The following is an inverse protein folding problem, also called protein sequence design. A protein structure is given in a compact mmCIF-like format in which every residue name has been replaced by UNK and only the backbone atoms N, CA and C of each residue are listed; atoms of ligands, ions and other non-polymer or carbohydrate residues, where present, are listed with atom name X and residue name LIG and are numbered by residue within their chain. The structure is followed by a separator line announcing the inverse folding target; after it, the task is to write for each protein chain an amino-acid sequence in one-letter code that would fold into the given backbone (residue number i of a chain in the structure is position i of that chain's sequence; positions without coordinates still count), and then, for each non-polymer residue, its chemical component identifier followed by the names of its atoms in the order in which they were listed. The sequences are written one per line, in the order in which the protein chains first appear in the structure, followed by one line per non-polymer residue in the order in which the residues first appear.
data_IF_104506625012
#
_entry.id   IF_104506625012
#
_cell.length_a   1.000
_cell.length_b   1.000
_cell.length_c   1.000
_cell.angle_alpha   90.00
_cell.angle_beta   90.00
_cell.angle_gamma   90.00
#
_symmetry.space_group_name_H-M   'P 1'
#
loop_
_entity.id
_entity.type
_entity.pdbx_description
1 polymer ?
#
# COMPACT_ATOMS: atom_id res chain seq x y z
N UNK A 1 53.64 14.46 29.94
CA UNK A 1 53.87 14.17 31.58
C UNK A 1 52.74 14.49 31.87
N UNK A 2 51.56 13.42 32.43
CA UNK A 2 51.70 12.12 32.55
C UNK A 2 50.01 11.70 33.20
N UNK A 3 49.72 10.48 32.13
CA UNK A 3 49.16 9.38 32.51
C UNK A 3 48.37 9.09 33.59
N UNK A 4 47.37 8.70 33.72
CA UNK A 4 46.44 7.64 34.47
C UNK A 4 44.92 7.12 34.00
N UNK A 5 45.25 6.23 33.10
CA UNK A 5 44.79 4.94 33.46
C UNK A 5 43.44 4.29 34.19
N UNK A 6 42.93 3.82 34.05
CA UNK A 6 42.18 2.47 35.00
C UNK A 6 41.35 1.79 34.08
N UNK A 7 41.19 0.52 33.51
CA UNK A 7 40.22 -0.49 33.41
C UNK A 7 40.53 -1.20 34.77
N UNK A 8 39.04 -2.03 34.43
CA UNK A 8 38.37 -2.96 35.39
C UNK A 8 37.95 -4.36 34.50
N UNK A 9 38.48 -5.65 34.90
CA UNK A 9 38.00 -6.89 34.23
C UNK A 9 37.29 -6.75 35.13
N UNK A 10 36.15 -7.93 35.15
CA UNK A 10 35.50 -9.26 35.68
C UNK A 10 35.71 -10.77 35.31
N UNK A 11 36.22 -11.59 35.40
CA UNK A 11 36.07 -12.67 34.30
C UNK A 11 35.47 -14.05 35.52
N UNK A 12 34.44 -14.73 34.97
CA UNK A 12 34.59 -16.17 34.64
C UNK A 12 33.71 -16.53 36.22
N UNK A 13 32.53 -17.76 36.49
CA UNK A 13 32.84 -18.70 36.22
C UNK A 13 31.61 -19.83 35.97
N UNK A 14 32.29 -20.89 34.95
CA UNK A 14 30.77 -21.85 34.85
C UNK A 14 31.07 -22.66 36.15
N UNK A 15 29.37 -23.41 36.48
CA UNK A 15 29.40 -24.51 36.41
C UNK A 15 28.51 -25.91 35.68
N UNK A 16 29.07 -26.77 35.36
CA UNK A 16 28.25 -28.01 34.55
C UNK A 16 27.68 -28.58 35.92
N UNK A 17 27.02 -29.37 35.40
CA UNK A 17 25.98 -30.55 36.15
C UNK A 17 25.33 -31.63 34.78
N UNK A 18 25.95 -32.88 34.76
CA UNK A 18 25.40 -33.81 34.17
C UNK A 18 24.59 -34.51 35.31
N UNK A 19 23.02 -34.78 34.97
CA UNK A 19 22.84 -36.46 35.35
C UNK A 19 21.95 -36.82 34.37
N UNK A 20 21.75 -37.85 33.72
CA UNK A 20 21.23 -39.20 33.90
C UNK A 20 19.81 -40.02 33.04
N UNK A 21 19.99 -41.09 32.34
CA UNK A 21 19.22 -41.33 31.77
C UNK A 21 18.19 -42.32 32.81
N UNK A 22 17.06 -43.31 32.74
CA UNK A 22 17.13 -44.39 32.59
C UNK A 22 16.41 -45.21 31.27
N UNK A 23 16.75 -46.13 31.26
CA UNK A 23 15.89 -47.43 30.18
C UNK A 23 14.93 -47.99 30.66
N UNK A 24 14.19 -48.62 29.77
CA UNK A 24 13.91 -49.82 29.17
C UNK A 24 12.54 -50.56 30.77
N UNK A 25 11.64 -50.94 30.01
CA UNK A 25 11.06 -52.42 30.25
C UNK A 25 9.67 -52.40 28.88
N UNK A 26 10.16 -54.00 28.49
CA UNK A 26 9.68 -54.56 27.32
C UNK A 26 8.49 -55.36 27.92
N UNK A 27 7.23 -56.22 27.21
CA UNK A 27 6.39 -56.91 27.66
C UNK A 27 5.96 -57.44 26.25
N UNK A 28 5.85 -58.44 25.82
CA UNK A 28 5.58 -59.38 24.82
C UNK A 28 4.04 -60.13 25.22
N UNK A 29 3.67 -60.76 24.41
CA UNK A 29 3.02 -61.89 24.24
C UNK A 29 1.06 -62.10 24.13
N UNK A 30 0.60 -62.20 23.19
CA UNK A 30 0.25 -63.29 22.67
C UNK A 30 -0.64 -64.07 23.22
N UNK A 31 -2.39 -64.31 22.71
CA UNK A 31 -2.80 -65.62 22.83
C UNK A 31 -3.78 -65.74 21.64
N UNK A 32 -3.80 -66.88 20.80
CA UNK A 32 -4.57 -67.23 19.52
C UNK A 32 -6.04 -68.21 20.36
N UNK A 33 -6.95 -68.15 19.68
CA UNK A 33 -7.98 -69.19 19.14
C UNK A 33 -8.86 -69.07 18.28
N UNK A 34 -8.87 -70.14 17.25
CA UNK A 34 -9.57 -70.10 16.29
C UNK A 34 -10.67 -71.45 16.75
N UNK A 35 -11.78 -71.99 15.84
CA UNK A 35 -12.91 -71.21 15.53
C UNK A 35 -14.22 -71.89 15.56
N UNK A 36 -15.05 -71.57 15.48
CA UNK A 36 -16.76 -72.72 15.55
C UNK A 36 -17.74 -71.54 14.65
N UNK A 37 -17.26 -73.03 13.06
CA UNK A 37 -18.25 -72.59 12.11
C UNK A 37 -20.05 -73.28 12.55
N UNK A 38 -21.00 -72.18 11.93
CA UNK A 38 -22.43 -72.58 11.31
C UNK A 38 -22.67 -70.98 11.83
N UNK A 39 -23.87 -70.00 11.24
CA UNK A 39 -24.29 -70.99 9.96
C UNK A 39 -25.04 -69.56 9.07
N UNK A 40 -25.27 -69.89 7.79
CA UNK A 40 -26.29 -69.20 7.23
C UNK A 40 -25.95 -67.67 7.10
N UNK A 41 -25.55 -66.92 6.07
CA UNK A 41 -26.19 -66.60 5.11
C UNK A 41 -26.77 -64.25 5.82
N UNK A 42 -25.51 -63.72 4.86
CA UNK A 42 -25.77 -62.48 4.77
C UNK A 42 -24.73 -61.56 3.87
N UNK A 43 -25.34 -61.48 2.56
CA UNK A 43 -24.31 -60.98 1.63
C UNK A 43 -23.60 -59.56 2.20
N UNK A 44 -22.17 -59.38 2.80
CA UNK A 44 -22.45 -57.94 3.03
C UNK A 44 -22.09 -56.88 1.97
N UNK A 45 -23.37 -56.58 1.34
CA UNK A 45 -23.32 -54.81 0.76
C UNK A 45 -22.10 -54.37 0.86
N UNK A 46 -21.18 -54.23 -0.40
CA UNK A 46 -20.30 -53.28 -0.54
C UNK A 46 -20.52 -52.43 -0.43
N UNK A 47 -20.97 -51.29 0.93
CA UNK A 47 -20.99 -49.85 0.97
C UNK A 47 -19.98 -49.63 0.59
N UNK A 48 -19.64 -49.37 -0.07
CA UNK A 48 -18.34 -48.65 -0.43
C UNK A 48 -18.78 -47.32 -0.60
N UNK A 49 -18.43 -46.07 0.40
CA UNK A 49 -19.43 -44.85 0.42
C UNK A 49 -18.24 -44.31 -1.09
N UNK A 50 -19.25 -43.99 -1.71
CA UNK A 50 -19.35 -42.88 -3.14
C UNK A 50 -19.17 -42.20 -2.11
N UNK A 51 -17.62 -40.94 -2.36
CA UNK A 51 -17.37 -39.81 -1.57
C UNK A 51 -18.42 -38.68 -3.05
N UNK A 52 -19.48 -38.87 -2.65
CA UNK A 52 -20.44 -37.96 -3.50
C UNK A 52 -20.06 -36.47 -3.38
N UNK A 53 -19.69 -35.80 -4.65
CA UNK A 53 -19.12 -34.20 -4.66
C UNK A 53 -19.68 -33.37 -3.40
N UNK A 54 -20.61 -33.47 -3.22
CA UNK A 54 -21.45 -32.58 -1.88
C UNK A 54 -20.25 -32.87 -0.47
N UNK A 55 -19.78 -34.38 -0.09
CA UNK A 55 -19.40 -34.55 0.50
C UNK A 55 -17.88 -34.28 0.70
N UNK A 56 -17.42 -34.29 -0.61
CA UNK A 56 -16.18 -33.51 -0.91
C UNK A 56 -15.84 -32.40 -0.63
N UNK A 57 -16.95 -31.75 -1.31
CA UNK A 57 -16.57 -30.05 -1.53
C UNK A 57 -16.94 -29.43 0.18
N UNK A 58 -17.77 -30.05 1.11
CA UNK A 58 -17.84 -30.26 2.59
C UNK A 58 -16.40 -30.51 3.33
N UNK A 59 -15.75 -31.60 2.52
CA UNK A 59 -14.44 -31.43 3.02
C UNK A 59 -13.10 -30.26 2.81
N UNK A 60 -13.16 -29.96 1.75
CA UNK A 60 -12.74 -28.98 1.17
C UNK A 60 -12.84 -27.38 1.65
N UNK A 61 -13.98 -27.19 1.91
CA UNK A 61 -14.54 -26.23 2.86
C UNK A 61 -13.96 -25.84 4.71
N UNK A 62 -14.25 -27.36 4.91
CA UNK A 62 -13.79 -27.47 6.47
C UNK A 62 -11.55 -27.16 6.46
N UNK A 63 -11.49 -27.32 5.54
CA UNK A 63 -10.04 -27.90 5.55
C UNK A 63 -9.53 -26.48 5.14
N UNK A 64 -10.29 -25.82 4.35
CA UNK A 64 -9.57 -24.37 3.66
C UNK A 64 -9.99 -23.26 5.07
N UNK A 65 -10.79 -23.46 6.16
CA UNK A 65 -11.29 -22.92 7.20
C UNK A 65 -9.83 -23.45 8.67
N UNK A 66 -9.43 -25.01 8.40
CA UNK A 66 -8.61 -25.22 9.42
C UNK A 66 -7.09 -24.16 8.66
N UNK A 67 -6.93 -24.41 7.37
CA UNK A 67 -6.13 -23.89 7.13
C UNK A 67 -5.65 -21.66 7.25
N UNK A 68 -6.86 -21.64 7.36
CA UNK A 68 -7.23 -19.83 7.58
C UNK A 68 -6.75 -19.59 8.67
N UNK A 69 -7.60 -20.20 10.07
CA UNK A 69 -7.50 -20.39 11.60
C UNK A 69 -5.78 -20.62 11.65
N UNK A 70 -4.96 -21.87 11.09
CA UNK A 70 -3.67 -21.74 11.63
C UNK A 70 -2.76 -20.69 11.01
N UNK A 71 -2.95 -20.46 9.55
CA UNK A 71 -2.56 -18.72 9.29
C UNK A 71 -2.32 -17.77 10.05
N UNK A 72 -4.06 -17.74 10.48
CA UNK A 72 -3.60 -16.41 11.48
C UNK A 72 -3.16 -16.89 13.04
N UNK A 73 -3.15 -17.99 13.74
CA UNK A 73 -2.10 -18.40 14.27
C UNK A 73 -0.63 -17.87 14.03
N UNK A 74 0.05 -18.56 12.82
CA UNK A 74 1.23 -18.27 12.30
C UNK A 74 1.60 -16.73 12.07
N UNK A 75 0.37 -15.63 11.43
CA UNK A 75 0.56 -14.61 11.38
C UNK A 75 0.60 -13.66 12.82
N UNK A 76 0.36 -14.06 13.72
CA UNK A 76 -0.05 -13.34 15.43
C UNK A 76 1.53 -13.77 16.42
N UNK A 77 2.32 -14.85 15.72
CA UNK A 77 3.38 -14.91 16.41
C UNK A 77 4.36 -13.77 16.08
N UNK A 78 4.88 -13.20 17.05
CA UNK A 78 5.97 -12.38 17.27
C UNK A 78 7.25 -12.95 17.26
N UNK A 79 8.06 -12.30 15.78
CA UNK A 79 9.30 -13.33 14.95
C UNK A 79 9.87 -12.23 14.53
N UNK A 80 11.60 -12.69 14.50
CA UNK A 80 12.53 -11.88 13.58
C UNK A 80 12.48 -11.86 12.23
N UNK A 81 13.02 -10.42 11.43
CA UNK A 81 12.27 -10.47 10.43
C UNK A 81 12.43 -11.35 9.76
N UNK A 82 14.03 -11.88 9.76
CA UNK A 82 14.65 -12.73 8.69
C UNK A 82 13.24 -13.78 8.72
N UNK A 83 12.58 -14.76 10.09
CA UNK A 83 11.92 -15.42 10.40
C UNK A 83 10.51 -14.91 9.74
N UNK A 84 10.00 -14.08 9.92
CA UNK A 84 8.85 -13.38 9.88
C UNK A 84 8.55 -13.55 8.26
N UNK A 85 9.89 -13.50 7.27
CA UNK A 85 9.73 -13.84 5.74
C UNK A 85 9.50 -15.38 5.62
N UNK A 86 10.52 -16.00 6.29
CA UNK A 86 10.44 -17.68 6.29
C UNK A 86 9.11 -18.39 6.40
N UNK A 87 8.43 -17.73 7.44
CA UNK A 87 6.75 -17.97 8.04
C UNK A 87 6.17 -17.50 7.20
N UNK A 88 6.01 -16.24 6.44
CA UNK A 88 5.74 -15.88 5.17
C UNK A 88 5.45 -16.90 3.82
N UNK A 89 6.83 -17.37 3.53
CA UNK A 89 6.70 -18.32 2.43
C UNK A 89 6.50 -19.86 2.50
N UNK A 90 6.10 -20.03 3.98
CA UNK A 90 6.02 -20.78 4.62
C UNK A 90 4.21 -21.09 4.41
N UNK A 91 3.33 -19.64 5.01
CA UNK A 91 2.35 -19.38 4.51
C UNK A 91 1.43 -20.04 2.86
N UNK A 92 2.24 -19.21 1.98
CA UNK A 92 2.00 -19.32 0.48
C UNK A 92 2.39 -20.79 0.53
N UNK A 93 3.33 -21.74 0.45
CA UNK A 93 3.66 -23.04 0.50
C UNK A 93 2.18 -23.52 0.82
N UNK A 94 2.05 -23.64 2.13
CA UNK A 94 0.83 -23.95 2.77
C UNK A 94 -0.62 -23.99 1.77
N UNK A 95 -0.81 -23.22 1.76
CA UNK A 95 -2.17 -22.34 0.46
C UNK A 95 -2.08 -22.81 -0.98
N UNK A 96 -0.84 -23.07 -1.47
CA UNK A 96 -0.94 -23.36 -2.62
C UNK A 96 -1.07 -25.10 -2.37
N UNK A 97 -0.62 -25.81 -1.78
CA UNK A 97 -0.32 -27.34 -1.86
C UNK A 97 -1.82 -27.64 -1.13
N UNK A 98 -2.96 -26.92 -1.08
CA UNK A 98 -3.92 -27.18 -0.37
C UNK A 98 -4.51 -27.18 -1.79
N UNK A 99 -4.65 -26.20 -2.10
CA UNK A 99 -5.37 -26.00 -3.60
C UNK A 99 -4.96 -26.92 -4.34
N UNK A 100 -3.75 -26.98 -4.71
CA UNK A 100 -3.45 -27.93 -5.56
C UNK A 100 -4.02 -29.43 -5.63
N UNK A 101 -4.26 -30.10 -4.26
CA UNK A 101 -4.51 -31.41 -3.53
C UNK A 101 -6.01 -30.87 -3.98
N UNK A 102 -6.81 -30.66 -3.95
CA UNK A 102 -8.09 -29.73 -3.65
C UNK A 102 -8.52 -29.73 -5.40
N UNK A 103 -7.57 -29.60 -6.04
CA UNK A 103 -7.92 -29.36 -7.45
C UNK A 103 -7.37 -31.02 -8.04
N UNK A 104 -6.55 -31.78 -7.63
CA UNK A 104 -6.40 -32.70 -7.99
C UNK A 104 -7.50 -33.77 -7.16
N UNK A 105 -8.33 -33.81 -6.29
CA UNK A 105 -9.33 -34.82 -5.62
C UNK A 105 -10.63 -34.00 -6.87
N UNK A 106 -11.07 -32.72 -7.03
CA UNK A 106 -12.10 -32.51 -7.90
C UNK A 106 -12.01 -32.92 -9.31
N UNK A 107 -10.35 -32.83 -10.19
CA UNK A 107 -10.63 -33.37 -11.42
C UNK A 107 -10.20 -35.25 -11.47
N UNK A 108 -10.10 -35.87 -10.47
CA UNK A 108 -9.84 -36.65 -10.09
C UNK A 108 -11.65 -37.47 -10.05
N UNK A 109 -12.23 -36.74 -9.66
CA UNK A 109 -13.97 -37.21 -9.23
C UNK A 109 -14.83 -36.81 -10.54
N UNK A 110 -14.03 -35.76 -11.53
CA UNK A 110 -14.70 -35.64 -12.88
C UNK A 110 -14.41 -36.73 -13.89
N UNK A 111 -13.02 -37.32 -13.62
CA UNK A 111 -12.23 -38.01 -14.99
C UNK A 111 -13.27 -39.47 -14.26
N UNK A 112 -13.73 -39.83 -12.98
CA UNK A 112 -14.88 -40.85 -12.78
C UNK A 112 -16.02 -40.65 -13.23
N UNK A 113 -16.20 -39.53 -12.83
CA UNK A 113 -17.72 -39.32 -13.77
C UNK A 113 -17.72 -39.48 -15.19
N UNK A 114 -16.70 -39.48 -15.70
CA UNK A 114 -16.53 -39.04 -17.28
C UNK A 114 -16.19 -40.43 -18.19
N UNK A 115 -15.36 -41.66 -17.20
CA UNK A 115 -15.21 -43.07 -17.22
C UNK A 115 -16.62 -43.58 -17.00
N UNK A 116 -17.91 -43.22 -16.03
CA UNK A 116 -19.14 -43.63 -16.88
C UNK A 116 -20.15 -44.01 -17.96
N UNK A 117 -19.35 -42.73 -18.93
CA UNK A 117 -20.46 -42.92 -19.77
C UNK A 117 -19.22 -42.57 -20.97
N UNK A 118 -19.07 -43.86 -21.57
CA UNK A 118 -18.27 -44.34 -22.83
C UNK A 118 -19.57 -44.38 -23.98
N UNK A 119 -19.39 -43.63 -25.34
CA UNK A 119 -20.40 -43.53 -25.96
C UNK A 119 -21.00 -44.83 -26.86
N UNK A 120 -22.36 -44.19 -27.65
CA UNK A 120 -22.90 -44.69 -28.25
C UNK A 120 -24.03 -44.12 -28.64
N UNK A 121 -24.04 -43.76 -30.51
CA UNK A 121 -24.92 -42.90 -30.87
C UNK A 121 -26.07 -43.56 -31.79
N UNK A 122 -26.90 -43.42 -32.87
CA UNK A 122 -27.79 -42.66 -31.99
C UNK A 122 -28.98 -42.84 -32.57
N UNK A 123 -30.46 -43.22 -32.43
CA UNK A 123 -31.76 -44.12 -32.88
C UNK A 123 -32.88 -42.93 -32.00
N UNK A 124 -33.07 -41.86 -32.66
CA UNK A 124 -34.76 -41.56 -32.78
C UNK A 124 -35.94 -41.72 -32.00
N UNK A 125 -36.42 -39.72 -32.22
CA UNK A 125 -37.48 -39.36 -31.86
C UNK A 125 -38.01 -39.58 -30.55
N UNK A 126 -38.22 -38.11 -29.79
CA UNK A 126 -39.36 -37.94 -28.70
C UNK A 126 -38.75 -36.51 -28.34
N UNK A 127 -39.59 -35.60 -28.17
CA UNK A 127 -40.23 -34.57 -27.22
C UNK A 127 -38.75 -33.18 -26.88
N UNK A 128 -39.01 -32.01 -27.50
CA UNK A 128 -38.70 -30.97 -27.15
C UNK A 128 -39.01 -30.99 -25.46
N UNK A 129 -37.62 -30.14 -25.10
CA UNK A 129 -37.64 -30.28 -23.89
C UNK A 129 -36.35 -29.14 -23.59
N UNK A 130 -36.25 -28.22 -23.88
CA UNK A 130 -35.43 -27.46 -23.75
C UNK A 130 -35.45 -26.92 -21.81
N UNK A 131 -34.23 -27.92 -21.36
CA UNK A 131 -34.39 -28.04 -19.78
C UNK A 131 -32.73 -27.37 -20.02
N UNK A 132 -33.22 -25.87 -19.02
CA UNK A 132 -32.16 -24.98 -18.57
C UNK A 132 -31.35 -25.81 -17.67
N UNK A 133 -30.34 -25.93 -17.97
CA UNK A 133 -28.95 -26.46 -16.88
C UNK A 133 -29.08 -25.21 -15.66
N UNK A 134 -29.73 -25.82 -14.91
CA UNK A 134 -30.31 -24.95 -13.39
C UNK A 134 -28.91 -24.55 -12.26
N UNK A 135 -28.32 -23.35 -12.94
CA UNK A 135 -26.80 -23.24 -12.31
C UNK A 135 -27.38 -23.21 -11.24
N UNK A 136 -26.64 -23.59 -10.05
CA UNK A 136 -26.56 -23.80 -8.59
C UNK A 136 -26.57 -22.98 -7.88
N UNK A 137 -27.17 -22.97 -6.75
CA UNK A 137 -27.71 -21.55 -5.54
C UNK A 137 -26.46 -20.74 -5.47
N UNK A 138 -25.40 -21.50 -5.29
CA UNK A 138 -24.25 -20.46 -4.86
C UNK A 138 -23.45 -20.01 -6.18
N UNK A 139 -23.59 -20.56 -7.41
CA UNK A 139 -23.12 -20.04 -8.37
C UNK A 139 -24.38 -18.54 -9.27
N UNK A 140 -25.52 -18.44 -8.54
CA UNK A 140 -25.93 -17.45 -9.19
C UNK A 140 -26.10 -16.67 -7.90
N UNK A 141 -25.29 -16.83 -6.81
CA UNK A 141 -25.07 -15.73 -5.70
C UNK A 141 -24.31 -15.17 -6.39
N UNK A 142 -22.55 -15.92 -6.90
CA UNK A 142 -21.58 -15.51 -7.00
C UNK A 142 -21.44 -14.80 -8.73
N UNK A 143 -22.15 -14.85 -9.53
CA UNK A 143 -22.93 -14.34 -10.86
C UNK A 143 -23.56 -12.75 -10.58
N UNK A 144 -24.20 -13.09 -9.67
CA UNK A 144 -25.00 -11.52 -9.13
C UNK A 144 -23.94 -10.95 -8.14
N UNK A 145 -23.39 -11.22 -7.54
CA UNK A 145 -22.43 -10.32 -6.73
C UNK A 145 -21.06 -10.06 -7.81
N UNK A 146 -20.98 -10.60 -9.06
CA UNK A 146 -19.89 -10.31 -10.10
C UNK A 146 -20.59 -9.42 -11.16
N UNK A 147 -21.67 -9.42 -11.28
CA UNK A 147 -22.66 -8.12 -11.94
C UNK A 147 -23.02 -7.08 -11.68
N UNK A 148 -23.34 -6.88 -9.90
CA UNK A 148 -23.32 -5.56 -9.21
C UNK A 148 -21.98 -5.43 -9.03
N UNK A 149 -20.77 -5.93 -8.96
CA UNK A 149 -19.73 -5.14 -8.51
C UNK A 149 -19.49 -4.90 -10.01
N UNK A 150 -19.29 -4.89 -11.05
CA UNK A 150 -19.26 -5.23 -12.50
C UNK A 150 -20.45 -3.43 -13.39
N UNK A 151 -21.42 -3.43 -12.72
CA UNK A 151 -22.48 -2.56 -12.47
C UNK A 151 -21.79 -1.29 -11.92
N UNK A 152 -21.63 -1.56 -10.41
CA UNK A 152 -20.75 -0.47 -9.53
C UNK A 152 -19.84 0.23 -9.89
N UNK A 153 -18.94 -0.85 -11.07
CA UNK A 153 -17.67 -0.30 -11.43
C UNK A 153 -18.02 0.75 -12.99
N UNK A 154 -18.80 0.19 -13.68
CA UNK A 154 -19.03 0.88 -14.77
C UNK A 154 -20.08 2.31 -14.09
N UNK A 155 -20.98 2.56 -13.50
CA UNK A 155 -21.57 3.39 -12.72
C UNK A 155 -20.41 4.26 -12.20
N UNK A 156 -19.24 4.12 -11.35
CA UNK A 156 -18.36 5.22 -11.05
C UNK A 156 -17.15 5.08 -12.28
N UNK A 157 -16.93 4.74 -13.11
CA UNK A 157 -16.38 4.90 -14.75
C UNK A 157 -17.49 5.46 -15.44
N UNK A 158 -18.61 5.48 -15.52
CA UNK A 158 -19.13 6.50 -16.62
C UNK A 158 -19.55 7.94 -15.78
N UNK A 159 -20.02 8.01 -14.12
CA UNK A 159 -20.03 9.08 -13.36
C UNK A 159 -17.97 9.94 -13.72
N UNK A 160 -16.88 9.29 -13.54
CA UNK A 160 -15.90 9.74 -13.68
C UNK A 160 -15.47 10.28 -15.30
N UNK A 161 -16.02 9.56 -15.69
CA UNK A 161 -16.17 10.60 -16.99
C UNK A 161 -17.14 11.97 -17.54
N UNK A 162 -18.18 11.36 -17.34
CA UNK A 162 -18.87 12.53 -16.82
C UNK A 162 -18.30 14.04 -16.53
N UNK A 163 -17.66 13.52 -15.13
CA UNK A 163 -17.57 14.70 -14.38
C UNK A 163 -15.84 14.83 -14.62
N UNK A 164 -15.30 14.62 -15.77
CA UNK A 164 -13.75 14.07 -15.93
C UNK A 164 -13.86 16.11 -16.65
N UNK A 165 -14.53 16.86 -16.71
CA UNK A 165 -14.73 17.98 -17.46
C UNK A 165 -15.13 19.13 -16.15
N UNK A 166 -15.57 18.71 -15.58
CA UNK A 166 -15.74 19.66 -14.38
C UNK A 166 -15.30 18.82 -12.84
N UNK A 167 -14.46 18.36 -12.88
CA UNK A 167 -13.81 17.73 -11.46
C UNK A 167 -13.11 19.03 -10.98
N UNK A 168 -12.91 18.78 -9.71
CA UNK A 168 -12.30 19.94 -8.59
C UNK A 168 -11.01 20.41 -9.00
N UNK A 169 -9.96 18.84 -9.81
CA UNK A 169 -9.05 18.99 -9.93
C UNK A 169 -9.08 19.59 -11.31
N UNK A 170 -9.52 19.22 -12.03
CA UNK A 170 -9.46 19.93 -13.78
C UNK A 170 -9.93 21.51 -13.87
N UNK A 171 -10.72 21.94 -12.58
CA UNK A 171 -11.00 22.99 -13.05
C UNK A 171 -10.00 23.97 -12.07
N UNK A 172 -9.64 23.21 -10.87
CA UNK A 172 -7.86 24.19 -10.91
C UNK A 172 -7.12 24.09 -11.29
N UNK A 173 -6.88 23.09 -11.83
CA UNK A 173 -5.50 22.93 -13.23
C UNK A 173 -5.59 24.09 -14.12
N UNK A 174 -6.93 23.89 -14.40
CA UNK A 174 -7.46 24.97 -15.44
C UNK A 174 -7.60 26.56 -15.19
N UNK A 175 -7.74 26.62 -14.21
CA UNK A 175 -7.72 28.25 -13.73
C UNK A 175 -6.25 28.49 -13.13
N UNK A 176 -5.58 27.57 -12.66
CA UNK A 176 -3.92 27.98 -12.79
C UNK A 176 -3.17 28.21 -13.28
N UNK A 177 -3.60 27.30 -14.61
CA UNK A 177 -2.67 27.25 -16.15
C UNK A 177 -3.16 28.69 -16.72
N UNK A 178 -4.58 29.18 -15.88
CA UNK A 178 -4.82 30.65 -17.17
C UNK A 178 -3.96 31.77 -16.31
N UNK A 179 -4.02 31.64 -15.04
CA UNK A 179 -3.65 32.70 -14.02
C UNK A 179 -1.75 32.69 -14.45
N UNK A 180 -1.48 31.80 -14.95
CA UNK A 180 0.38 31.67 -15.37
C UNK A 180 0.43 32.18 -16.88
N UNK A 181 -0.48 31.42 -17.70
CA UNK A 181 -1.07 31.90 -19.07
C UNK A 181 -0.70 33.30 -19.06
N UNK A 182 -1.43 34.36 -18.51
CA UNK A 182 -1.88 35.67 -18.45
C UNK A 182 -0.30 36.75 -17.86
N UNK A 183 0.69 35.95 -17.16
CA UNK A 183 2.17 36.38 -16.72
C UNK A 183 2.89 35.72 -17.46
N UNK A 184 2.91 34.66 -18.92
CA UNK A 184 3.30 34.43 -19.41
C UNK A 184 4.60 33.08 -18.70
N UNK A 185 4.10 32.65 -17.88
CA UNK A 185 4.59 31.41 -17.27
C UNK A 185 3.94 30.18 -17.65
N UNK A 186 4.68 29.14 -16.97
CA UNK A 186 3.57 27.53 -16.98
C UNK A 186 4.39 26.93 -15.84
N UNK A 187 3.40 25.81 -15.64
CA UNK A 187 3.87 25.36 -14.24
C UNK A 187 4.47 24.00 -14.46
N UNK A 188 5.85 23.63 -13.90
CA UNK A 188 6.79 22.61 -13.80
C UNK A 188 6.25 21.91 -12.68
N UNK A 189 6.03 20.33 -13.38
CA UNK A 189 5.73 19.68 -12.42
C UNK A 189 6.74 19.47 -11.58
N UNK A 190 6.59 19.01 -10.15
CA UNK A 190 7.37 18.27 -8.85
C UNK A 190 7.07 17.41 -8.84
N UNK A 191 7.99 16.13 -8.07
CA UNK A 191 7.66 15.31 -7.42
C UNK A 191 6.65 15.04 -6.25
N UNK A 192 5.49 14.12 -6.33
CA UNK A 192 4.68 14.08 -5.43
C UNK A 192 4.72 13.04 -4.11
N UNK A 193 6.12 14.29 -3.76
CA UNK A 193 6.37 13.22 -2.29
C UNK A 193 6.17 14.93 -1.31
N UNK A 194 6.60 13.83 0.15
CA UNK A 194 7.04 15.30 1.27
C UNK A 194 7.58 16.25 1.12
N UNK A 195 8.39 16.60 0.10
CA UNK A 195 9.80 17.27 -0.07
C UNK A 195 9.39 18.22 -1.20
N UNK A 196 7.50 18.34 -1.81
CA UNK A 196 7.51 19.33 -2.98
C UNK A 196 7.29 20.40 -2.79
N UNK A 197 7.27 20.94 -1.62
CA UNK A 197 7.52 22.72 -1.17
C UNK A 197 9.05 22.82 -1.04
N UNK A 198 9.95 21.99 -1.15
CA UNK A 198 11.55 22.50 -0.95
C UNK A 198 11.92 22.43 -2.48
N UNK A 199 11.20 20.79 -3.22
CA UNK A 199 11.64 20.59 -4.16
C UNK A 199 11.65 21.62 -5.07
N UNK A 200 10.47 22.19 -5.07
CA UNK A 200 9.78 23.45 -6.16
C UNK A 200 10.37 24.62 -6.04
N UNK A 201 10.87 25.13 -4.51
CA UNK A 201 11.72 26.02 -4.37
C UNK A 201 13.37 26.08 -5.13
N UNK A 202 13.88 24.69 -4.31
CA UNK A 202 14.93 24.32 -5.25
C UNK A 202 15.37 24.43 -7.24
N UNK A 203 13.75 24.05 -7.32
CA UNK A 203 13.75 24.73 -8.19
C UNK A 203 13.79 25.65 -8.89
N UNK A 204 13.15 26.36 -8.32
CA UNK A 204 12.99 28.04 -8.67
C UNK A 204 14.45 28.97 -8.48
N UNK A 205 15.07 28.62 -7.64
CA UNK A 205 16.55 29.26 -6.78
C UNK A 205 17.39 28.68 -8.09
N UNK A 206 17.42 27.43 -8.77
CA UNK A 206 18.51 27.25 -9.66
C UNK A 206 18.15 27.69 -10.97
N UNK A 207 16.63 27.85 -11.51
CA UNK A 207 16.08 27.62 -12.81
C UNK A 207 16.26 29.21 -12.98
N UNK A 208 15.55 30.24 -12.17
CA UNK A 208 15.75 31.68 -11.98
C UNK A 208 16.98 32.41 -11.33
N UNK A 209 17.17 32.17 -10.01
CA UNK A 209 18.40 32.77 -9.67
C UNK A 209 19.86 32.11 -9.95
N UNK A 210 19.61 31.10 -10.75
CA UNK A 210 21.11 30.28 -11.21
C UNK A 210 21.68 30.01 -9.65
N UNK A 211 21.29 29.85 -8.46
CA UNK A 211 21.45 29.19 -7.38
C UNK A 211 21.69 27.86 -6.96
N UNK A 212 22.38 27.32 -7.15
CA UNK A 212 22.66 25.59 -7.18
C UNK A 212 23.53 25.34 -5.83
N UNK A 213 23.47 26.09 -4.88
CA UNK A 213 23.99 25.51 -3.33
C UNK A 213 23.12 25.00 -2.70
N UNK A 214 22.35 24.86 -2.69
CA UNK A 214 20.66 24.67 -1.97
C UNK A 214 20.24 23.47 -2.15
N UNK A 215 20.51 22.27 -1.29
CA UNK A 215 19.64 21.00 -1.29
C UNK A 215 18.41 21.20 -0.69
N UNK A 216 17.52 19.62 -0.79
CA UNK A 216 16.19 19.78 -0.20
C UNK A 216 16.04 19.77 1.26
N UNK A 217 17.63 19.24 1.62
CA UNK A 217 18.14 19.19 3.06
C UNK A 217 18.29 20.41 3.59
N UNK A 218 18.95 21.16 2.95
CA UNK A 218 19.30 22.79 3.62
C UNK A 218 18.22 23.64 3.52
N UNK A 219 16.94 23.64 2.67
CA UNK A 219 16.30 24.04 2.74
C UNK A 219 15.32 23.97 3.95
N UNK A 220 15.23 22.26 4.07
CA UNK A 220 14.25 22.01 5.69
C UNK A 220 15.16 22.25 6.48
N UNK A 221 16.31 22.38 6.88
CA UNK A 221 17.18 22.87 7.87
C UNK A 221 16.82 24.47 8.16
N UNK A 222 17.09 25.16 6.67
CA UNK A 222 17.01 26.62 7.06
C UNK A 222 15.33 26.86 7.17
N UNK A 223 14.28 26.37 6.76
CA UNK A 223 12.59 26.40 7.33
C UNK A 223 12.77 25.99 8.81
N UNK A 224 13.20 25.45 9.22
CA UNK A 224 12.86 24.70 10.89
C UNK A 224 14.06 25.35 11.92
N UNK A 225 15.32 25.87 11.35
CA UNK A 225 15.87 26.89 12.08
C UNK A 225 15.22 28.34 12.20
N UNK A 226 14.64 28.78 11.14
CA UNK A 226 13.79 29.96 11.27
C UNK A 226 12.78 30.11 12.48
N UNK A 227 11.95 28.81 12.06
CA UNK A 227 10.80 28.42 12.66
C UNK A 227 11.07 28.67 14.64
N UNK A 228 12.15 28.11 14.61
CA UNK A 228 12.65 27.95 16.29
C UNK A 228 12.99 29.15 16.56
N UNK A 229 13.72 29.61 15.86
CA UNK A 229 14.52 31.38 16.09
C UNK A 229 13.39 32.30 16.16
N UNK A 230 12.23 31.87 15.60
CA UNK A 230 11.21 32.92 15.57
C UNK A 230 9.95 32.37 16.33
N UNK A 231 9.99 31.60 17.21
CA UNK A 231 9.37 30.92 18.31
C UNK A 231 7.87 31.53 18.72
N UNK A 232 8.36 32.64 19.51
CA UNK A 232 7.33 33.33 19.53
C UNK A 232 6.14 34.13 18.54
N UNK A 233 6.45 34.07 17.66
CA UNK A 233 6.26 35.20 17.06
C UNK A 233 5.42 34.29 15.66
N UNK A 234 6.07 32.75 15.57
CA UNK A 234 5.25 31.72 14.82
C UNK A 234 4.12 30.65 16.01
N UNK A 235 4.51 30.41 17.17
CA UNK A 235 3.79 29.29 18.05
C UNK A 235 1.92 29.47 18.10
N UNK A 236 1.67 31.15 17.80
CA UNK A 236 0.53 31.43 18.08
C UNK A 236 -0.29 31.26 16.65
N UNK A 237 0.25 30.52 15.47
CA UNK A 237 -0.40 30.10 14.25
C UNK A 237 0.14 28.33 14.43
N UNK A 238 0.16 27.69 15.18
CA UNK A 238 0.48 26.07 15.48
C UNK A 238 -0.66 26.07 16.60
N UNK A 239 -1.19 25.30 15.68
CA UNK A 239 -2.17 24.03 17.14
C UNK A 239 -2.45 22.99 17.07
N UNK A 240 -2.52 21.84 17.93
CA UNK A 240 -2.64 20.75 18.29
C UNK A 240 -3.77 20.70 17.28
N UNK A 241 -4.04 19.44 16.84
CA UNK A 241 -5.57 19.11 15.67
C UNK A 241 -6.82 18.66 16.14
N UNK A 242 -5.91 17.79 17.60
CA UNK A 242 -7.07 17.05 18.44
C UNK A 242 -7.41 17.89 19.70
N UNK A 243 -7.02 19.29 19.92
CA UNK A 243 -7.25 19.77 21.56
C UNK A 243 -7.70 21.13 21.07
N UNK A 244 -7.59 21.39 19.35
CA UNK A 244 -7.50 22.51 19.14
C UNK A 244 -6.61 24.15 19.76
N UNK A 245 -5.81 23.34 20.98
CA UNK A 245 -4.94 24.33 21.59
C UNK A 245 -3.67 24.76 21.11
N UNK A 246 -3.25 26.14 21.40
CA UNK A 246 -1.64 26.24 21.12
C UNK A 246 -0.45 25.40 21.42
N UNK A 247 0.32 24.83 20.40
CA UNK A 247 0.85 23.53 20.94
C UNK A 247 1.77 23.86 21.71
N UNK A 248 2.15 23.25 22.72
CA UNK A 248 3.27 23.06 24.06
C UNK A 248 4.72 22.76 23.15
N UNK A 249 5.05 23.46 24.37
CA UNK A 249 6.80 22.93 24.38
C UNK A 249 7.13 21.87 23.35
N UNK A 250 7.00 20.90 23.83
CA UNK A 250 7.22 19.36 23.26
C UNK A 250 6.71 19.18 22.65
N UNK A 251 5.56 19.53 21.89
CA UNK A 251 5.00 19.73 20.73
C UNK A 251 5.77 20.97 19.19
N UNK A 252 5.86 21.44 19.61
CA UNK A 252 6.70 22.71 19.15
C UNK A 252 8.01 22.60 18.38
N UNK A 253 8.84 21.82 19.68
CA UNK A 253 10.23 20.87 19.28
C UNK A 253 10.02 20.02 18.67
N UNK A 254 8.94 18.94 19.14
CA UNK A 254 8.56 17.91 17.60
C UNK A 254 8.01 18.39 16.06
N UNK A 255 7.45 19.08 16.45
CA UNK A 255 7.19 20.23 15.20
C UNK A 255 8.30 20.49 14.00
N UNK A 256 9.21 21.18 14.45
CA UNK A 256 10.64 21.60 14.14
C UNK A 256 11.38 20.25 13.87
N UNK A 257 11.68 19.36 14.66
CA UNK A 257 12.22 18.40 14.10
C UNK A 257 11.69 17.54 13.14
N UNK A 258 10.19 17.50 12.73
CA UNK A 258 9.77 16.85 11.67
C UNK A 258 10.27 17.69 10.40
N UNK A 259 10.11 18.74 10.33
CA UNK A 259 10.16 19.92 9.12
C UNK A 259 11.64 19.80 8.76
N UNK A 260 12.73 19.38 10.07
CA UNK A 260 14.08 19.03 9.44
C UNK A 260 14.31 17.87 9.16
N UNK A 261 13.77 16.89 9.57
CA UNK A 261 14.51 15.37 9.66
C UNK A 261 13.52 14.72 8.71
N UNK A 262 12.08 15.00 8.38
CA UNK A 262 11.06 14.18 7.90
C UNK A 262 10.83 14.49 6.42
N UNK A 263 10.55 13.84 5.53
CA UNK A 263 9.10 14.18 4.44
C UNK A 263 7.93 14.70 4.99
N UNK A 264 7.97 15.60 5.99
CA UNK A 264 6.89 16.29 6.18
C UNK A 264 6.05 17.10 4.91
N UNK A 265 5.16 17.35 5.14
CA UNK A 265 4.29 18.19 3.73
C UNK A 265 4.85 19.63 4.95
N UNK A 266 5.37 20.83 4.01
CA UNK A 266 5.62 21.97 4.10
C UNK A 266 4.59 22.62 3.98
N UNK A 267 3.71 23.58 4.32
CA UNK A 267 2.82 24.91 4.79
C UNK A 267 2.87 26.18 4.61
N UNK A 268 2.09 27.05 5.15
CA UNK A 268 2.39 28.37 5.00
C UNK A 268 3.58 28.91 6.32
N UNK A 269 3.57 28.16 7.28
CA UNK A 269 4.65 28.51 8.25
C UNK A 269 6.09 28.12 7.46
N UNK A 270 6.46 27.23 6.77
CA UNK A 270 7.72 26.63 6.19
C UNK A 270 8.23 27.81 4.87
N UNK A 271 6.85 27.93 4.07
CA UNK A 271 6.84 29.38 3.20
C UNK A 271 7.49 30.40 3.48
N UNK A 272 7.25 30.69 4.83
CA UNK A 272 7.32 31.88 5.69
C UNK A 272 8.70 32.20 5.58
N UNK A 273 9.25 30.85 6.59
CA UNK A 273 10.56 30.48 6.47
C UNK A 273 11.22 30.67 5.63
N UNK A 274 11.26 29.97 4.73
CA UNK A 274 11.78 29.65 3.06
C UNK A 274 12.11 31.43 2.58
N UNK A 275 10.74 32.38 2.45
CA UNK A 275 10.85 33.08 2.10
C UNK A 275 11.96 34.39 3.09
N UNK A 276 11.67 34.85 4.28
CA UNK A 276 12.94 35.24 5.08
C UNK A 276 13.99 34.36 5.37
N UNK A 277 14.85 33.17 5.20
CA UNK A 277 15.48 32.89 5.21
C UNK A 277 16.21 32.87 3.81
N UNK A 278 15.95 32.79 2.68
CA UNK A 278 16.47 32.94 1.53
C UNK A 278 16.35 34.20 0.88
N UNK A 279 16.04 35.57 1.68
CA UNK A 279 15.61 36.71 1.29
C UNK A 279 15.50 37.36 -0.01
N UNK A 280 13.95 36.46 -0.12
CA UNK A 280 13.70 36.03 -2.11
C UNK A 280 12.05 36.47 -1.43
N UNK A 281 11.17 37.40 -2.19
CA UNK A 281 9.87 37.14 -2.42
C UNK A 281 8.89 35.56 -2.63
N UNK A 282 8.26 35.17 -1.99
CA UNK A 282 7.77 33.68 -2.86
C UNK A 282 6.38 34.13 -2.79
N UNK A 283 5.95 34.26 -4.04
CA UNK A 283 4.71 33.92 -4.90
C UNK A 283 3.49 32.52 -4.64
N UNK A 284 2.89 32.68 -4.41
CA UNK A 284 1.82 31.08 -4.30
C UNK A 284 0.84 31.58 -5.10
N UNK A 285 0.67 30.99 -6.40
CA UNK A 285 -0.59 30.78 -7.31
C UNK A 285 -1.53 29.69 -6.92
N UNK A 286 -2.86 30.18 -6.53
CA UNK A 286 -3.82 29.00 -6.25
C UNK A 286 -4.85 29.52 -7.33
N UNK A 287 -5.64 28.30 -7.75
CA UNK A 287 -6.93 28.27 -8.14
C UNK A 287 -8.36 29.49 -7.57
N UNK A 288 -8.29 29.03 -5.78
CA UNK A 288 -9.37 30.15 -4.98
C UNK A 288 -8.40 30.84 -4.10
N UNK A 289 -9.43 32.39 -3.99
CA UNK A 289 -8.55 33.39 -3.42
C UNK A 289 -7.32 33.96 -3.66
N UNK A 290 -7.12 34.71 -2.85
CA UNK A 290 -5.66 35.68 -4.11
C UNK A 290 -4.38 34.64 -3.49
N UNK A 291 -3.56 35.15 -4.51
CA UNK A 291 -1.90 34.76 -4.60
C UNK A 291 -1.51 35.47 -3.38
N UNK A 292 -1.29 34.55 -1.77
CA UNK A 292 -0.18 35.74 -0.93
C UNK A 292 1.27 35.52 -1.91
N UNK A 293 1.86 36.95 -1.26
CA UNK A 293 3.34 37.11 -1.60
C UNK A 293 4.12 36.84 -0.06
N UNK A 294 4.81 35.59 0.08
CA UNK A 294 5.28 36.55 1.47
C UNK A 294 6.70 36.87 1.21
N UNK A 295 7.32 37.83 2.18
CA UNK A 295 8.57 38.82 1.97
C UNK A 295 8.74 39.67 1.34
N UNK A 296 7.44 40.30 1.41
CA UNK A 296 7.30 41.78 0.43
C UNK A 296 8.03 42.71 0.72
N UNK A 297 8.93 42.76 1.79
CA UNK A 297 9.93 43.78 1.89
C UNK A 297 11.35 43.09 1.57
N UNK A 298 11.03 42.08 0.68
CA UNK A 298 12.53 41.39 0.51
C UNK A 298 12.99 42.02 -1.41
N UNK A 299 13.85 41.62 -1.71
CA UNK A 299 14.01 42.41 -3.20
C UNK A 299 13.11 41.19 -4.28
N UNK A 300 12.49 42.21 -4.92
CA UNK A 300 11.18 41.77 -5.58
C UNK A 300 12.03 41.26 -7.15
N UNK A 301 13.49 41.53 -7.66
CA UNK A 301 13.93 41.11 -8.47
C UNK A 301 14.24 39.18 -8.19
N UNK A 302 14.13 39.54 -7.04
CA UNK A 302 14.42 37.53 -6.39
C UNK A 302 13.16 36.56 -6.13
N UNK A 303 11.87 37.44 -6.66
CA UNK A 303 10.78 37.05 -6.37
C UNK A 303 10.69 35.20 -7.07
N UNK A 304 10.38 34.41 -6.19
CA UNK A 304 10.03 32.90 -6.70
C UNK A 304 8.30 32.95 -6.94
N UNK A 305 7.87 32.14 -8.05
CA UNK A 305 6.95 31.63 -8.11
C UNK A 305 6.56 30.54 -8.31
N UNK A 306 5.72 29.96 -7.07
CA UNK A 306 5.10 28.53 -7.13
C UNK A 306 3.62 28.64 -6.98
N UNK A 307 3.21 27.54 -7.37
CA UNK A 307 1.80 26.78 -7.73
C UNK A 307 1.19 26.04 -6.57
N UNK A 308 0.29 26.17 -6.31
CA UNK A 308 -0.44 25.11 -4.96
C UNK A 308 -2.09 24.54 -5.20
N UNK A 309 -2.24 23.41 -5.46
CA UNK A 309 -2.88 22.83 -5.61
C UNK A 309 -3.30 21.82 -4.59
N UNK A 310 -4.85 21.72 -4.53
CA UNK A 310 -5.43 21.28 -3.64
C UNK A 310 -5.74 20.14 -3.76
N UNK A 311 -5.73 19.74 -4.81
CA UNK A 311 -7.14 18.41 -5.68
C UNK A 311 -6.28 17.71 -6.55
N UNK A 312 -5.18 18.50 -7.28
CA UNK A 312 -4.38 17.68 -7.67
C UNK A 312 -3.99 16.09 -7.40
N UNK A 313 -3.82 15.54 -6.22
CA UNK A 313 -3.22 14.66 -5.59
C UNK A 313 -4.60 14.22 -5.06
N UNK A 314 -4.98 12.74 -4.69
CA UNK A 314 -5.43 12.40 -3.71
C UNK A 314 -5.34 12.41 -2.32
N UNK A 315 -4.08 12.41 -2.12
CA UNK A 315 -3.70 12.73 -0.65
C UNK A 315 -3.66 13.89 -0.28
N UNK A 316 -4.04 15.19 -1.22
CA UNK A 316 -4.06 16.29 -0.91
C UNK A 316 -3.80 17.89 -1.67
N UNK A 317 -3.32 18.54 -0.72
CA UNK A 317 -2.61 19.55 -1.23
C UNK A 317 -0.78 19.47 -1.45
N UNK A 318 -0.32 20.69 -2.99
CA UNK A 318 0.86 19.96 -3.50
C UNK A 318 1.78 21.14 -4.10
N UNK A 319 2.77 21.34 -3.96
CA UNK A 319 3.39 22.24 -4.37
C UNK A 319 4.55 21.93 -5.74
N UNK A 320 3.93 22.96 -7.20
CA UNK A 320 4.51 23.00 -8.11
C UNK A 320 5.40 24.03 -8.88
N UNK A 321 6.90 23.97 -9.60
CA UNK A 321 7.61 25.15 -9.79
C UNK A 321 6.70 25.69 -10.72
N UNK A 322 7.23 26.85 -11.44
CA UNK A 322 7.13 27.59 -12.43
C UNK A 322 8.33 27.92 -13.28
N UNK A 323 8.06 28.03 -14.71
CA UNK A 323 8.89 28.01 -15.52
C UNK A 323 8.67 29.46 -16.71
N UNK A 324 9.66 29.96 -17.52
CA UNK A 324 8.69 31.05 -17.99
C UNK A 324 7.92 30.12 -19.60
N UNK A 325 7.06 30.40 -20.12
CA UNK A 325 6.44 29.74 -21.30
C UNK A 325 6.94 29.47 -22.24
N UNK A 326 8.21 30.02 -22.94
CA UNK A 326 9.33 29.87 -23.96
C UNK A 326 10.42 28.59 -23.53
N UNK A 327 10.55 28.80 -22.46
CA UNK A 327 11.28 27.62 -21.80
C UNK A 327 10.68 26.14 -21.78
N UNK A 328 9.60 26.22 -21.41
CA UNK A 328 8.64 25.14 -21.06
C UNK A 328 8.21 24.17 -23.04
N UNK A 329 8.44 25.28 -23.89
CA UNK A 329 7.94 24.76 -25.70
C UNK A 329 9.67 23.98 -25.74
N UNK A 330 10.56 23.96 -25.01
CA UNK A 330 11.99 23.80 -25.49
C UNK A 330 11.63 22.01 -25.60
N UNK A 331 11.63 21.76 -24.09
CA UNK A 331 11.74 20.75 -23.15
C UNK A 331 10.57 19.67 -23.80
N UNK A 332 8.88 20.11 -24.06
CA UNK A 332 8.40 19.12 -24.81
C UNK A 332 8.34 18.82 -25.83
N UNK A 333 9.22 19.29 -26.99
CA UNK A 333 9.93 18.84 -28.55
C UNK A 333 11.08 17.86 -27.88
N UNK A 334 11.67 17.99 -27.30
CA UNK A 334 12.78 16.81 -26.94
C UNK A 334 12.21 15.47 -26.72
N UNK A 335 11.14 15.27 -25.88
CA UNK A 335 10.41 13.99 -25.08
C UNK A 335 9.23 13.19 -26.25
N UNK A 336 9.34 13.64 -27.61
CA UNK A 336 8.52 13.39 -28.22
C UNK A 336 9.04 12.48 -28.98
N UNK A 337 9.91 12.14 -29.16
CA UNK A 337 10.89 11.11 -30.96
C UNK A 337 11.71 10.33 -29.74
N UNK A 338 11.26 9.42 -28.84
CA UNK A 338 11.57 7.98 -28.66
C UNK A 338 10.01 7.15 -28.59
N UNK A 339 9.42 6.83 -29.56
CA UNK A 339 8.61 5.34 -30.06
C UNK A 339 8.50 5.29 -31.30
N UNK A 340 8.57 4.79 -32.25
CA UNK A 340 8.73 3.92 -32.93
C UNK A 340 9.66 3.55 -34.29
N UNK A 341 10.12 2.21 -33.53
CA UNK A 341 11.59 1.66 -33.78
C UNK A 341 11.25 -0.08 -33.47
#
# INVERSE_FOLDING_TARGET
QSSCHRETHWALNLNVTFFVYPQSVRSRDRKASHPTMADAAARPEVDAPTEDEETLTARHRKEKKELQAKIQSLKKAKVDKKKKKELQDEIVQLEADLEARHADELNRLNALKISVEEPAAPAVNGEEGDEPVKMSKAQRRREKKSQEDKERQAQIKAEEAANRGSSPRVLEDRKIAELLAARGLASFPVAADGDCLYNAVKHQLQSRLSAYEYETGDLRQMAADYIEDNKESIIFYMTNPDTGDILGEDEFRKYCHQVRNTKSWGGEIEVKALSSGLKCPIEIIQASGTSPVHGEGEDPARKLVLTYHRHMYRLGEHYNSTVDAVAAGKDAEEDGEEDDG
#
